data_IF_833254546851
#
_entry.id   IF_833254546851
#
_cell.length_a   1.000
_cell.length_b   1.000
_cell.length_c   1.000
_cell.angle_alpha   90.00
_cell.angle_beta   90.00
_cell.angle_gamma   90.00
#
_symmetry.space_group_name_H-M   'P 1'
#
loop_
_entity.id
_entity.type
_entity.pdbx_description
1 polymer ?
#
# COMPACT_ATOMS: atom_id res chain seq x y z
N UNK A 1 -66.44 17.03 -14.64
CA UNK A 1 -66.23 15.20 -13.36
C UNK A 1 -65.03 14.77 -13.99
N UNK A 2 -63.75 15.48 -13.15
CA UNK A 2 -62.82 14.73 -13.18
C UNK A 2 -61.87 14.14 -12.00
N UNK A 3 -61.81 12.80 -12.20
CA UNK A 3 -61.74 12.61 -10.49
C UNK A 3 -59.90 12.30 -11.05
N UNK A 4 -59.09 13.23 -10.24
CA UNK A 4 -57.74 12.81 -9.89
C UNK A 4 -57.43 11.47 -9.08
N UNK A 5 -56.88 10.71 -9.62
CA UNK A 5 -56.80 9.25 -8.54
C UNK A 5 -55.25 9.42 -8.31
N UNK A 6 -55.49 9.71 -6.59
CA UNK A 6 -54.64 9.72 -6.02
C UNK A 6 -53.14 8.37 -5.89
N UNK A 7 -52.33 8.33 -6.55
CA UNK A 7 -51.41 7.07 -6.54
C UNK A 7 -50.51 7.35 -5.19
N UNK A 8 -51.19 6.48 -4.31
CA UNK A 8 -49.94 6.48 -2.93
C UNK A 8 -48.93 5.36 -2.77
N UNK A 9 -48.20 6.01 -3.42
CA UNK A 9 -46.89 4.99 -2.85
C UNK A 9 -46.38 4.97 -1.85
N UNK A 10 -47.11 3.67 -1.24
CA UNK A 10 -46.59 3.30 -0.01
C UNK A 10 -44.91 2.86 -0.42
N UNK A 11 -43.84 3.76 0.41
CA UNK A 11 -42.51 2.95 0.85
C UNK A 11 -42.43 2.19 1.61
N UNK A 12 -42.41 0.94 1.21
CA UNK A 12 -42.17 -0.18 2.42
C UNK A 12 -40.39 0.24 2.28
N UNK A 13 -40.32 0.70 3.64
CA UNK A 13 -38.67 0.89 4.28
C UNK A 13 -38.42 -0.54 4.87
N UNK A 14 -38.24 -1.88 3.65
CA UNK A 14 -37.54 -2.70 4.35
C UNK A 14 -36.42 -2.46 5.41
N UNK A 15 -37.33 -2.30 6.67
CA UNK A 15 -36.00 -2.65 8.17
C UNK A 15 -35.26 -4.19 7.31
N UNK A 16 -34.20 -4.02 6.81
CA UNK A 16 -33.40 -5.37 6.36
C UNK A 16 -32.71 -5.30 8.09
N UNK A 17 -33.60 -6.41 8.76
CA UNK A 17 -33.10 -6.74 9.99
C UNK A 17 -31.96 -7.41 9.37
N UNK A 18 -30.81 -7.08 9.80
CA UNK A 18 -29.21 -7.51 10.01
C UNK A 18 -29.13 -9.16 10.28
N UNK A 19 -29.99 -9.71 9.56
CA UNK A 19 -29.04 -11.54 9.42
C UNK A 19 -28.15 -11.54 9.67
N UNK A 20 -27.07 -12.17 11.15
CA UNK A 20 -26.02 -12.50 11.30
C UNK A 20 -25.92 -12.86 10.06
N UNK A 21 -24.59 -13.29 9.79
CA UNK A 21 -24.49 -14.37 8.88
C UNK A 21 -23.61 -15.23 9.45
N UNK A 22 -23.96 -16.47 8.75
CA UNK A 22 -23.76 -17.84 9.66
C UNK A 22 -21.93 -17.77 9.71
N UNK A 23 -21.62 -18.24 10.68
CA UNK A 23 -19.70 -18.50 10.99
C UNK A 23 -19.12 -19.13 10.19
N UNK A 24 -20.04 -20.67 9.81
CA UNK A 24 -19.67 -21.66 9.47
C UNK A 24 -19.29 -21.42 7.65
N UNK A 25 -20.05 -20.08 7.34
CA UNK A 25 -20.51 -19.96 5.58
C UNK A 25 -19.32 -18.75 5.51
N UNK A 26 -19.48 -17.97 6.62
CA UNK A 26 -17.55 -17.09 6.49
C UNK A 26 -16.07 -17.96 6.36
N UNK A 27 -16.41 -19.40 7.30
CA UNK A 27 -15.06 -19.74 7.51
C UNK A 27 -15.32 -20.62 5.96
N UNK A 28 -15.75 -21.33 5.33
CA UNK A 28 -15.59 -21.54 4.22
C UNK A 28 -15.46 -20.49 3.24
N UNK A 29 -15.85 -19.53 3.43
CA UNK A 29 -15.48 -18.79 2.18
C UNK A 29 -13.73 -17.91 2.31
N UNK A 30 -13.11 -17.81 3.89
CA UNK A 30 -11.87 -17.79 3.97
C UNK A 30 -11.30 -18.86 3.69
N UNK A 31 -11.52 -20.66 4.05
CA UNK A 31 -10.88 -21.24 3.11
C UNK A 31 -10.50 -21.52 1.49
N UNK A 32 -11.78 -20.92 0.77
CA UNK A 32 -11.68 -20.87 -0.63
C UNK A 32 -11.39 -19.37 -1.17
N UNK A 33 -10.77 -18.53 -0.51
CA UNK A 33 -9.95 -18.01 -0.37
C UNK A 33 -8.12 -18.14 -0.15
N UNK A 34 -8.25 -18.79 0.85
CA UNK A 34 -6.75 -19.21 1.21
C UNK A 34 -6.40 -20.50 0.15
N UNK A 35 -7.46 -21.39 -0.62
CA UNK A 35 -7.24 -22.61 -1.67
C UNK A 35 -6.63 -21.23 -2.75
N UNK A 36 -7.23 -20.24 -3.22
CA UNK A 36 -6.87 -19.46 -4.13
C UNK A 36 -4.90 -19.10 -4.19
N UNK A 37 -5.21 -18.57 -3.05
CA UNK A 37 -3.46 -17.86 -3.14
C UNK A 37 -2.53 -18.88 -2.89
N UNK A 38 -3.07 -20.53 -2.53
CA UNK A 38 -2.00 -21.75 -2.50
C UNK A 38 -2.24 -21.87 -3.89
N UNK A 39 -3.11 -22.10 -4.69
CA UNK A 39 -3.00 -22.12 -6.01
C UNK A 39 -2.35 -21.61 -7.33
N UNK A 40 -2.18 -19.85 -6.93
CA UNK A 40 -2.10 -18.93 -7.64
C UNK A 40 -0.96 -18.32 -7.22
N UNK A 41 0.22 -18.90 -6.39
CA UNK A 41 1.40 -18.98 -5.86
C UNK A 41 2.59 -19.80 -6.96
N UNK A 42 3.40 -18.86 -7.21
CA UNK A 42 4.19 -19.16 -8.19
C UNK A 42 4.62 -20.13 -8.13
N UNK A 43 5.43 -21.50 -8.14
CA UNK A 43 6.39 -22.72 -7.59
C UNK A 43 7.50 -22.25 -8.60
N UNK A 44 7.83 -21.93 -9.45
CA UNK A 44 9.09 -21.79 -10.01
C UNK A 44 9.42 -20.25 -10.45
N UNK A 45 10.97 -20.14 -10.65
CA UNK A 45 11.13 -18.80 -11.26
C UNK A 45 11.76 -18.88 -12.58
N UNK A 46 11.21 -17.86 -13.51
CA UNK A 46 11.28 -17.44 -14.92
C UNK A 46 11.79 -16.52 -14.53
N UNK A 47 13.17 -16.31 -15.41
CA UNK A 47 13.99 -14.91 -15.22
C UNK A 47 13.30 -13.93 -16.02
N UNK A 48 13.40 -12.84 -14.93
CA UNK A 48 12.51 -11.65 -16.67
C UNK A 48 11.46 -11.67 -16.59
N UNK A 49 10.30 -12.56 -16.17
CA UNK A 49 9.09 -13.20 -16.09
C UNK A 49 8.46 -13.18 -14.83
N UNK A 50 8.60 -13.92 -14.02
CA UNK A 50 8.36 -14.55 -12.98
C UNK A 50 9.25 -15.27 -11.77
N UNK A 51 8.89 -15.35 -10.50
CA UNK A 51 10.13 -16.04 -9.32
C UNK A 51 9.18 -17.06 -8.31
N UNK A 52 9.58 -17.89 -8.17
CA UNK A 52 9.22 -18.41 -7.17
C UNK A 52 8.73 -17.76 -5.49
N UNK A 53 7.88 -18.21 -5.15
CA UNK A 53 6.76 -17.63 -4.52
C UNK A 53 6.34 -16.42 -4.70
N UNK A 54 6.17 -15.98 -5.32
CA UNK A 54 5.12 -14.63 -5.83
C UNK A 54 4.15 -14.62 -6.18
N UNK A 55 3.13 -14.09 -5.86
CA UNK A 55 1.33 -13.91 -6.39
C UNK A 55 1.80 -12.31 -7.46
N UNK A 56 0.62 -13.29 -8.78
CA UNK A 56 0.86 -12.38 -9.61
C UNK A 56 0.12 -10.82 -9.58
N UNK A 57 1.16 -9.60 -9.64
CA UNK A 57 0.32 -8.48 -9.42
C UNK A 57 0.69 -7.80 -11.10
N UNK A 58 0.06 -6.41 -11.12
CA UNK A 58 0.05 -5.69 -12.41
C UNK A 58 0.41 -4.57 -12.41
N UNK A 59 1.24 -4.09 -13.42
CA UNK A 59 1.16 -2.83 -13.56
C UNK A 59 0.51 -1.95 -14.90
N UNK A 60 -0.21 -1.49 -14.72
CA UNK A 60 -1.30 -0.90 -15.78
C UNK A 60 -1.06 0.57 -15.74
N UNK A 61 -1.51 0.70 -17.07
CA UNK A 61 -1.24 2.04 -17.35
C UNK A 61 -2.40 2.20 -17.87
N UNK A 62 -3.09 3.20 -18.12
CA UNK A 62 -5.05 3.41 -17.97
C UNK A 62 -4.32 4.76 -19.37
N UNK A 63 -3.54 5.28 -19.55
CA UNK A 63 -3.54 6.23 -20.73
C UNK A 63 -2.06 6.76 -21.26
N UNK A 64 -1.90 7.65 -22.12
CA UNK A 64 -0.50 7.73 -22.32
C UNK A 64 0.27 8.70 -21.52
N UNK A 65 1.57 8.50 -21.04
CA UNK A 65 2.30 9.31 -20.58
C UNK A 65 3.65 9.46 -21.17
N UNK A 66 3.96 10.68 -21.58
CA UNK A 66 5.41 11.24 -21.57
C UNK A 66 6.89 10.32 -21.86
N UNK A 67 7.28 9.88 -22.01
CA UNK A 67 8.61 8.79 -22.04
C UNK A 67 7.81 7.69 -21.33
N UNK A 68 6.83 7.07 -20.87
CA UNK A 68 6.70 5.90 -20.41
C UNK A 68 5.87 5.01 -21.43
N UNK A 69 5.09 5.64 -22.01
CA UNK A 69 4.66 4.84 -23.67
C UNK A 69 2.95 5.14 -23.55
N UNK A 70 2.53 4.38 -23.66
CA UNK A 70 0.69 4.14 -23.97
C UNK A 70 -0.06 3.41 -23.04
N UNK A 71 -1.27 2.80 -22.99
CA UNK A 71 -2.42 2.34 -22.33
C UNK A 71 -1.96 0.87 -22.54
N UNK A 72 -1.55 0.12 -21.27
CA UNK A 72 -0.74 -1.24 -21.26
C UNK A 72 -1.19 -2.19 -20.11
N UNK A 73 -0.90 -2.97 -19.97
CA UNK A 73 -0.78 -4.08 -18.53
C UNK A 73 0.34 -5.13 -18.70
N UNK A 74 1.19 -5.29 -17.89
CA UNK A 74 2.03 -6.00 -17.65
C UNK A 74 2.30 -6.52 -16.15
N UNK A 75 2.46 -8.03 -16.29
CA UNK A 75 2.63 -8.24 -14.86
C UNK A 75 3.71 -7.36 -14.53
N UNK A 76 3.84 -7.73 -12.93
CA UNK A 76 5.21 -7.30 -12.46
C UNK A 76 5.43 -7.94 -10.96
N UNK A 77 6.52 -7.57 -10.63
CA UNK A 77 7.21 -8.02 -9.42
C UNK A 77 7.52 -6.93 -8.58
N UNK A 78 6.88 -6.99 -7.28
CA UNK A 78 7.24 -5.97 -6.28
C UNK A 78 6.83 -6.20 -4.87
N UNK A 79 7.85 -5.47 -4.00
CA UNK A 79 8.03 -5.61 -2.60
C UNK A 79 6.99 -5.64 -2.21
N UNK A 80 5.80 -4.79 -2.08
CA UNK A 80 4.36 -4.13 -1.63
C UNK A 80 3.54 -5.79 -1.92
N UNK A 81 3.90 -6.05 -2.55
CA UNK A 81 2.65 -6.98 -2.91
C UNK A 81 2.79 -8.38 -2.37
N UNK A 82 4.61 -8.67 -2.82
CA UNK A 82 5.11 -10.41 -1.42
C UNK A 82 4.38 -9.62 -0.07
N UNK A 83 5.64 -8.84 0.52
CA UNK A 83 5.78 -8.47 1.93
C UNK A 83 4.18 -8.30 2.35
N UNK A 84 3.22 -7.69 1.43
CA UNK A 84 1.71 -7.40 2.02
C UNK A 84 1.43 -8.53 2.11
N UNK A 85 1.27 -9.37 1.54
CA UNK A 85 0.65 -10.85 1.27
C UNK A 85 1.28 -11.78 2.33
N UNK A 86 2.37 -11.43 1.99
CA UNK A 86 3.07 -12.61 3.74
C UNK A 86 2.69 -11.92 5.15
N UNK A 87 2.52 -10.58 5.43
CA UNK A 87 2.41 -9.99 6.42
C UNK A 87 0.73 -10.10 6.99
N UNK A 88 0.09 -10.36 5.82
CA UNK A 88 -1.47 -10.97 5.80
C UNK A 88 -1.49 -12.43 6.12
N UNK A 89 -0.97 -13.31 5.54
CA UNK A 89 -1.10 -14.41 5.86
C UNK A 89 -0.51 -14.57 6.86
N UNK A 90 0.67 -14.19 7.53
CA UNK A 90 1.14 -14.20 8.77
C UNK A 90 0.27 -13.97 10.50
N UNK A 91 -0.47 -12.76 9.52
CA UNK A 91 -1.53 -12.29 10.96
C UNK A 91 -2.81 -13.29 11.05
N UNK A 92 -3.22 -13.71 10.03
CA UNK A 92 -4.07 -14.76 9.95
C UNK A 92 -3.49 -15.95 10.52
N UNK A 93 -2.60 -16.69 10.58
CA UNK A 93 -1.94 -17.54 11.11
C UNK A 93 -1.98 -17.49 12.56
N UNK A 94 -1.52 -16.33 13.03
CA UNK A 94 -0.53 -15.98 14.39
C UNK A 94 -2.30 -15.92 15.33
N UNK A 95 -3.34 -15.60 14.44
CA UNK A 95 -4.74 -15.61 14.77
C UNK A 95 -5.42 -16.82 15.21
N UNK A 96 -5.31 -17.59 14.45
CA UNK A 96 -5.13 -19.23 14.54
C UNK A 96 -4.21 -19.85 13.75
N UNK A 97 -3.91 -20.59 15.01
CA UNK A 97 -2.83 -21.20 14.47
C UNK A 97 -3.04 -22.86 13.71
N UNK A 98 -4.50 -23.18 14.15
CA UNK A 98 -5.11 -24.37 13.24
C UNK A 98 -5.18 -24.02 11.64
N UNK A 99 -4.61 -22.98 11.08
CA UNK A 99 -4.83 -22.58 9.51
C UNK A 99 -3.70 -22.97 8.98
N UNK A 100 -2.96 -24.43 8.78
CA UNK A 100 -1.94 -24.99 8.95
C UNK A 100 -1.50 -24.96 7.69
N UNK A 101 -2.92 -24.82 5.75
CA UNK A 101 -2.42 -24.50 4.99
C UNK A 101 -1.52 -22.98 4.50
N UNK A 102 -1.61 -22.05 5.44
CA UNK A 102 -0.51 -20.87 5.75
C UNK A 102 0.74 -21.28 5.71
N UNK A 103 1.56 -21.99 6.48
CA UNK A 103 2.75 -22.56 6.48
C UNK A 103 3.91 -22.46 5.14
N UNK A 104 3.07 -22.92 4.65
CA UNK A 104 3.64 -23.13 2.97
C UNK A 104 3.61 -22.55 2.20
N UNK A 105 2.61 -21.43 2.44
CA UNK A 105 3.02 -20.32 1.55
C UNK A 105 4.04 -18.97 2.17
N UNK A 106 3.82 -19.19 3.56
CA UNK A 106 5.12 -18.10 4.15
C UNK A 106 6.08 -18.53 3.96
N UNK A 107 6.65 -19.98 3.89
CA UNK A 107 7.58 -20.36 4.02
C UNK A 107 7.99 -20.49 2.07
N UNK A 108 7.10 -20.65 1.27
CA UNK A 108 7.51 -19.89 -0.16
C UNK A 108 8.08 -18.74 -0.91
N UNK A 109 7.04 -18.09 -0.05
CA UNK A 109 7.50 -16.22 -0.27
C UNK A 109 8.04 -15.66 0.38
N UNK A 110 8.35 -16.14 1.23
CA UNK A 110 10.20 -15.34 2.05
C UNK A 110 11.43 -15.26 1.74
N UNK A 111 11.79 -16.01 0.62
CA UNK A 111 13.21 -15.57 -0.11
C UNK A 111 13.03 -14.76 -1.02
N UNK A 112 11.54 -14.78 -1.32
CA UNK A 112 11.21 -13.36 -2.42
C UNK A 112 11.08 -12.23 -1.68
N UNK A 113 10.52 -12.46 -0.97
CA UNK A 113 10.41 -10.85 0.23
C UNK A 113 12.07 -10.08 0.25
N UNK A 114 13.16 -11.57 0.79
CA UNK A 114 13.78 -11.02 1.29
C UNK A 114 14.83 -10.50 -0.33
N UNK A 115 14.03 -11.07 -1.50
CA UNK A 115 14.77 -10.49 -2.67
C UNK A 115 15.13 -9.17 -3.48
N UNK A 116 14.44 -8.26 -2.29
CA UNK A 116 13.88 -6.76 -2.87
C UNK A 116 14.81 -6.05 -1.72
N UNK A 117 15.96 -6.58 -0.92
CA UNK A 117 16.29 -6.20 0.67
C UNK A 117 17.61 -5.62 -0.19
N UNK A 118 18.34 -4.85 0.15
CA UNK A 118 19.94 -4.17 0.61
C UNK A 118 19.63 -3.85 1.82
N UNK A 119 20.71 -5.38 2.50
CA UNK A 119 20.50 -5.57 3.93
C UNK A 119 18.88 -5.43 4.95
N UNK A 120 18.53 -4.65 5.64
CA UNK A 120 17.39 -4.33 6.14
C UNK A 120 17.04 -3.51 5.52
N UNK A 121 16.80 -2.63 4.50
CA UNK A 121 16.62 -1.71 3.84
C UNK A 121 15.75 -2.43 2.40
N UNK A 122 14.60 -1.61 2.27
CA UNK A 122 13.71 -2.78 0.67
C UNK A 122 13.36 -1.68 -0.10
N UNK A 123 13.46 -2.27 -1.36
CA UNK A 123 12.81 -1.22 -2.44
C UNK A 123 11.09 -1.89 -2.97
N UNK A 124 11.16 -1.12 -3.62
CA UNK A 124 9.51 -1.55 -4.86
C UNK A 124 9.88 -2.54 -5.33
N UNK A 125 10.90 -2.47 -6.31
CA UNK A 125 11.48 -3.70 -7.12
C UNK A 125 12.69 -3.76 -6.70
N UNK A 126 13.35 -5.05 -7.36
CA UNK A 126 14.51 -5.88 -7.40
C UNK A 126 15.83 -5.22 -7.72
N UNK A 127 16.64 -5.81 -7.69
CA UNK A 127 18.25 -5.32 -8.67
C UNK A 127 17.79 -6.35 -9.67
N UNK A 128 18.17 -6.31 -10.59
CA UNK A 128 18.05 -6.57 -12.13
C UNK A 128 19.17 -6.17 -13.00
N UNK A 129 19.69 -6.64 -13.61
CA UNK A 129 20.56 -5.94 -15.33
C UNK A 129 19.75 -5.11 -15.92
N UNK A 130 20.11 -4.15 -15.88
CA UNK A 130 19.15 -3.21 -16.89
C UNK A 130 18.79 -3.67 -18.17
N UNK A 131 17.86 -3.11 -18.84
CA UNK A 131 17.06 -3.98 -19.68
C UNK A 131 18.28 -3.18 -21.19
N UNK A 132 19.12 -2.18 -20.61
CA UNK A 132 20.02 -1.58 -22.00
C UNK A 132 21.14 -0.74 -21.34
N UNK A 133 21.96 -0.39 -21.84
CA UNK A 133 22.89 0.62 -21.93
C UNK A 133 22.52 1.93 -21.40
N UNK A 134 23.17 2.41 -19.98
CA UNK A 134 22.52 3.55 -19.14
C UNK A 134 23.37 4.47 -19.96
N UNK A 135 24.46 4.11 -20.36
CA UNK A 135 25.61 5.24 -20.57
C UNK A 135 25.56 5.62 -22.17
N UNK A 136 26.40 6.42 -23.02
CA UNK A 136 26.26 6.74 -24.17
C UNK A 136 27.37 5.98 -24.73
N UNK A 137 28.39 5.52 -23.69
CA UNK A 137 30.14 5.45 -24.01
C UNK A 137 29.83 4.18 -23.36
N UNK A 138 31.20 3.80 -22.73
CA UNK A 138 31.87 2.80 -22.55
C UNK A 138 31.22 2.47 -21.03
N UNK A 139 30.62 1.24 -20.38
CA UNK A 139 29.62 0.69 -19.76
C UNK A 139 30.61 0.22 -18.95
N UNK A 140 30.06 0.23 -17.46
CA UNK A 140 31.12 -0.24 -16.37
C UNK A 140 31.21 -1.72 -16.47
N UNK A 141 32.40 -2.22 -16.20
CA UNK A 141 32.36 -3.75 -15.97
C UNK A 141 33.10 -4.20 -14.87
N UNK A 142 32.75 -5.24 -13.91
CA UNK A 142 30.89 -5.40 -14.39
C UNK A 142 29.52 -4.44 -14.75
N UNK A 143 28.93 -4.52 -15.38
CA UNK A 143 27.60 -3.53 -15.30
C UNK A 143 26.90 -3.68 -14.23
N UNK A 144 26.95 -2.90 -13.28
CA UNK A 144 25.57 -3.06 -12.16
C UNK A 144 24.29 -3.33 -12.14
N UNK A 145 23.95 -3.84 -11.33
CA UNK A 145 22.39 -4.02 -11.30
C UNK A 145 21.68 -2.68 -10.97
N UNK A 146 20.22 -2.84 -11.58
CA UNK A 146 19.30 -1.79 -10.77
C UNK A 146 17.93 -1.84 -10.56
N UNK A 147 17.40 -1.47 -9.85
CA UNK A 147 16.17 -1.30 -9.77
C UNK A 147 15.37 -1.04 -10.80
N UNK A 148 14.25 -2.06 -11.01
CA UNK A 148 13.36 -1.53 -12.67
C UNK A 148 12.05 -2.46 -12.09
N UNK A 149 11.04 -2.45 -13.37
CA UNK A 149 10.11 -3.39 -12.93
C UNK A 149 10.44 -4.42 -13.91
N UNK A 150 10.43 -5.88 -13.54
CA UNK A 150 10.52 -7.01 -14.39
C UNK A 150 10.23 -7.29 -15.52
N UNK A 151 9.13 -7.50 -15.79
CA UNK A 151 8.24 -7.37 -17.07
C UNK A 151 7.94 -6.20 -17.99
N UNK A 152 8.00 -4.95 -17.49
CA UNK A 152 7.82 -3.69 -18.17
C UNK A 152 9.51 -3.37 -18.89
N UNK A 153 9.27 -3.45 -19.87
CA UNK A 153 10.66 -3.15 -20.63
C UNK A 153 9.92 -1.45 -21.03
N UNK A 154 11.03 -0.78 -20.07
CA UNK A 154 11.72 0.70 -20.29
C UNK A 154 12.06 0.73 -21.29
N UNK A 155 11.70 1.40 -22.53
CA UNK A 155 12.31 2.01 -23.81
C UNK A 155 13.36 3.03 -23.73
N UNK A 156 13.11 4.20 -22.50
CA UNK A 156 13.58 5.29 -22.77
C UNK A 156 14.84 5.20 -21.82
N UNK A 157 16.51 5.53 -22.11
CA UNK A 157 17.41 5.53 -21.42
C UNK A 157 17.43 6.50 -19.81
N UNK A 158 16.79 7.66 -19.89
CA UNK A 158 16.25 8.08 -19.07
C UNK A 158 15.14 7.52 -18.20
N UNK A 159 14.10 6.85 -18.42
CA UNK A 159 13.23 6.32 -17.45
C UNK A 159 13.85 4.92 -16.97
N UNK A 160 14.68 4.37 -17.72
CA UNK A 160 15.81 3.33 -16.67
C UNK A 160 16.31 3.80 -15.84
N UNK A 161 17.19 4.77 -15.95
CA UNK A 161 17.56 5.60 -15.08
C UNK A 161 16.92 6.24 -13.56
N UNK A 162 15.49 6.67 -13.93
CA UNK A 162 14.54 6.85 -13.30
C UNK A 162 13.99 6.19 -12.38
N UNK A 163 13.79 4.95 -13.17
CA UNK A 163 12.92 3.55 -12.72
C UNK A 163 14.39 2.93 -11.32
N UNK A 164 15.06 2.86 -11.44
CA UNK A 164 16.59 2.36 -10.54
C UNK A 164 16.65 3.31 -8.61
N UNK A 165 15.61 3.43 -8.36
CA UNK A 165 14.71 4.10 -7.39
C UNK A 165 15.30 3.98 -5.85
N UNK A 166 15.64 4.73 -4.91
CA UNK A 166 16.14 4.44 -3.72
C UNK A 166 15.21 3.61 -3.39
N UNK A 167 15.71 2.87 -2.04
CA UNK A 167 15.02 2.26 -0.87
C UNK A 167 14.05 3.16 0.10
N UNK A 168 13.29 2.26 0.26
CA UNK A 168 11.50 3.54 0.72
C UNK A 168 11.51 3.10 2.29
N UNK A 169 11.02 3.87 3.09
CA UNK A 169 10.50 3.47 4.46
C UNK A 169 9.19 2.71 4.86
N UNK A 170 8.73 2.47 3.07
CA UNK A 170 7.36 1.78 3.05
C UNK A 170 7.74 0.49 3.03
N UNK A 171 8.12 0.09 1.54
CA UNK A 171 8.93 -1.13 1.65
C UNK A 171 9.65 -1.57 2.78
N UNK A 172 10.45 -0.92 3.17
CA UNK A 172 11.30 -0.93 4.09
C UNK A 172 10.91 -1.46 5.67
N UNK A 173 9.79 -0.85 6.00
CA UNK A 173 8.75 -0.95 7.43
C UNK A 173 7.81 -2.44 6.83
N UNK A 174 7.29 -2.93 5.43
CA UNK A 174 6.89 -3.60 5.34
C UNK A 174 7.69 -4.84 5.21
N UNK A 175 8.82 -5.05 4.63
CA UNK A 175 9.66 -5.94 4.25
C UNK A 175 9.98 -6.68 6.10
N UNK A 176 10.64 -5.50 6.76
CA UNK A 176 11.59 -6.06 8.16
C UNK A 176 10.03 -6.19 8.96
N UNK A 177 8.44 -6.11 8.80
CA UNK A 177 7.48 -6.78 9.35
C UNK A 177 7.13 -8.14 9.16
N UNK A 178 7.99 -8.53 7.48
CA UNK A 178 7.81 -9.84 7.05
C UNK A 178 8.81 -10.61 7.78
N UNK A 179 10.14 -9.94 8.30
CA UNK A 179 11.05 -10.76 8.84
C UNK A 179 10.54 -10.57 10.11
N UNK A 180 9.98 -9.71 10.98
CA UNK A 180 9.18 -10.42 12.36
C UNK A 180 8.65 -11.58 12.33
N UNK A 181 7.98 -11.60 11.61
CA UNK A 181 6.57 -12.26 11.19
C UNK A 181 6.88 -13.71 10.72
N UNK A 182 7.94 -13.37 10.24
CA UNK A 182 8.69 -14.75 10.05
C UNK A 182 9.51 -15.36 11.46
N UNK A 183 10.13 -14.72 12.01
CA UNK A 183 10.73 -15.08 12.88
C UNK A 183 9.82 -15.70 13.79
N UNK A 184 8.60 -14.90 14.27
CA UNK A 184 7.95 -15.49 15.48
C UNK A 184 7.02 -16.69 14.87
N UNK A 185 7.26 -17.15 13.71
CA UNK A 185 6.34 -18.30 13.25
C UNK A 185 6.98 -19.46 12.92
N UNK A 186 8.38 -18.98 12.44
CA UNK A 186 9.77 -20.39 12.31
C UNK A 186 10.63 -20.52 13.24
N UNK A 187 10.65 -19.70 14.09
CA UNK A 187 11.87 -19.21 14.85
C UNK A 187 13.20 -19.36 14.62
N UNK A 188 13.54 -18.03 13.42
CA UNK A 188 14.94 -18.11 12.88
C UNK A 188 15.62 -16.72 12.83
N UNK A 189 15.87 -16.88 14.58
CA UNK A 189 17.07 -15.67 15.06
C UNK A 189 17.59 -15.16 14.03
N UNK A 190 18.31 -15.28 12.92
CA UNK A 190 19.43 -15.21 12.16
C UNK A 190 19.44 -14.03 11.98
N UNK A 191 18.11 -13.39 11.50
CA UNK A 191 17.78 -12.53 10.16
C UNK A 191 17.86 -10.98 11.51
N UNK A 192 18.65 -9.90 10.49
CA UNK A 192 18.81 -8.52 11.38
C UNK A 192 17.10 -7.96 10.65
N UNK A 193 16.81 -6.98 12.33
CA UNK A 193 15.61 -6.33 11.30
C UNK A 193 16.12 -4.56 12.00
N UNK A 194 15.42 -4.22 10.68
CA UNK A 194 15.43 -2.45 11.01
C UNK A 194 15.22 -2.02 12.51
N UNK A 195 16.29 -1.28 13.36
CA UNK A 195 16.00 -0.43 14.09
C UNK A 195 15.62 1.13 14.04
N UNK A 196 14.88 1.85 14.83
CA UNK A 196 14.19 3.31 14.69
C UNK A 196 14.95 3.86 14.33
N UNK A 197 16.54 3.74 14.27
CA UNK A 197 17.41 4.72 13.92
C UNK A 197 17.63 4.83 12.60
N UNK A 198 17.54 3.87 11.68
CA UNK A 198 17.57 3.43 10.01
C UNK A 198 16.69 4.91 9.70
N UNK A 199 14.98 4.69 10.16
CA UNK A 199 14.13 5.57 9.97
C UNK A 199 14.13 7.34 10.41
N UNK A 200 14.87 7.17 11.51
CA UNK A 200 15.23 8.67 12.28
C UNK A 200 16.35 9.44 11.53
N UNK A 201 17.10 8.50 10.77
CA UNK A 201 18.26 9.01 10.05
C UNK A 201 17.39 10.19 8.80
N UNK A 202 16.52 9.97 8.54
CA UNK A 202 15.79 10.48 7.27
C UNK A 202 14.25 11.00 7.48
N UNK A 203 14.34 11.86 8.57
CA UNK A 203 13.14 12.89 9.38
C UNK A 203 12.96 14.49 8.18
N UNK A 204 11.81 14.83 8.10
CA UNK A 204 11.61 16.18 7.63
C UNK A 204 12.17 17.49 8.22
N UNK A 205 13.46 17.17 8.44
CA UNK A 205 13.52 18.69 9.42
C UNK A 205 14.96 19.11 8.56
N UNK A 206 14.83 20.43 8.56
CA UNK A 206 15.32 21.62 7.71
C UNK A 206 16.14 21.10 6.62
N UNK A 207 15.11 21.02 5.79
CA UNK A 207 15.12 20.55 4.87
C UNK A 207 14.80 21.60 3.39
N UNK A 208 16.46 21.08 2.63
CA UNK A 208 16.55 22.46 1.20
C UNK A 208 16.14 22.49 0.45
N UNK A 209 15.21 20.83 0.16
CA UNK A 209 14.49 20.56 -1.14
C UNK A 209 13.17 19.86 -0.71
N UNK A 210 12.15 20.37 -0.93
CA UNK A 210 11.07 20.27 -0.48
C UNK A 210 10.02 20.25 -2.01
N UNK A 211 9.12 19.06 -1.41
CA UNK A 211 8.40 18.12 -2.92
C UNK A 211 6.90 19.10 -3.00
N UNK A 212 7.19 19.35 -4.40
CA UNK A 212 6.04 20.50 -4.75
C UNK A 212 4.74 19.98 -4.67
N UNK A 213 4.48 18.30 -4.48
CA UNK A 213 3.40 17.79 -4.03
C UNK A 213 2.87 18.18 -2.56
N UNK A 214 4.01 18.18 -1.30
CA UNK A 214 3.81 18.30 0.01
C UNK A 214 3.68 19.63 -0.32
N UNK A 215 4.52 20.28 -0.35
CA UNK A 215 4.36 22.18 -0.57
C UNK A 215 2.83 22.55 -0.58
N UNK A 216 2.35 22.32 -1.82
CA UNK A 216 0.55 22.43 -2.78
C UNK A 216 -0.88 21.90 -1.53
N UNK A 217 -0.37 20.09 -1.28
CA UNK A 217 -1.58 19.58 -1.08
C UNK A 217 -1.41 19.41 0.64
N UNK A 218 -0.40 19.02 0.54
CA UNK A 218 -0.24 18.54 2.47
C UNK A 218 -0.05 19.81 3.21
N UNK A 219 1.27 21.29 2.95
CA UNK A 219 1.23 22.16 3.51
C UNK A 219 2.08 21.96 4.66
N UNK A 220 3.00 21.23 4.97
CA UNK A 220 3.73 21.12 5.91
C UNK A 220 5.23 21.54 5.97
N UNK A 221 5.76 22.41 6.96
CA UNK A 221 6.95 22.66 7.12
C UNK A 221 7.62 22.19 8.03
N UNK A 222 8.70 21.34 7.89
CA UNK A 222 9.96 20.39 8.45
C UNK A 222 8.30 20.02 9.77
N UNK A 223 8.09 18.72 9.36
CA UNK A 223 6.73 17.88 10.27
C UNK A 223 7.76 17.80 11.19
N UNK A 224 9.18 16.96 10.81
CA UNK A 224 9.59 16.21 11.82
C UNK A 224 9.32 14.61 11.47
N UNK A 225 8.54 14.47 10.78
CA UNK A 225 7.85 12.74 10.59
C UNK A 225 8.78 12.52 9.51
N UNK A 226 8.49 11.21 9.30
CA UNK A 226 9.80 10.10 8.45
C UNK A 226 9.48 10.57 6.82
N UNK A 227 10.10 10.50 6.13
CA UNK A 227 10.63 10.40 4.64
C UNK A 227 10.18 9.17 3.90
N UNK A 228 9.57 9.63 2.57
CA UNK A 228 9.22 8.33 1.99
C UNK A 228 10.77 7.75 1.61
N UNK A 229 11.84 8.33 1.05
CA UNK A 229 13.22 7.44 0.95
C UNK A 229 14.14 7.56 1.70
N UNK A 230 14.81 6.54 1.91
CA UNK A 230 15.46 6.59 2.59
C UNK A 230 16.97 7.08 1.88
N UNK A 231 17.06 7.98 0.98
CA UNK A 231 18.66 8.49 0.39
C UNK A 231 18.49 9.85 0.49
N UNK A 232 19.64 10.49 0.29
CA UNK A 232 20.22 12.00 0.40
C UNK A 232 19.36 12.90 -0.69
N UNK A 233 18.68 14.01 -0.31
CA UNK A 233 18.30 14.93 -1.14
C UNK A 233 19.33 15.78 -2.11
N UNK A 234 19.11 15.97 -3.29
CA UNK A 234 19.73 17.00 -3.99
C UNK A 234 18.94 18.77 -2.84
N UNK A 235 20.37 19.31 -2.99
CA UNK A 235 19.96 20.62 -2.04
C UNK A 235 20.14 21.85 -3.15
N UNK A 236 18.73 22.69 -2.62
CA UNK A 236 19.06 24.12 -3.22
C UNK A 236 19.57 25.06 -1.89
N UNK A 237 20.07 26.10 -2.11
CA UNK A 237 20.75 27.48 -1.46
C UNK A 237 19.73 27.96 -1.05
N UNK A 238 18.58 28.22 -1.92
CA UNK A 238 17.61 28.94 -1.76
C UNK A 238 16.55 27.96 -2.15
N UNK A 239 15.93 27.17 -1.74
CA UNK A 239 14.52 26.51 -2.08
C UNK A 239 13.10 27.68 -2.32
N UNK A 240 12.81 27.24 -3.18
CA UNK A 240 11.54 28.14 -3.78
C UNK A 240 10.42 27.41 -4.77
N UNK A 241 9.06 27.13 -4.89
CA UNK A 241 8.26 26.86 -5.54
C UNK A 241 8.77 26.89 -6.91
N UNK A 242 8.75 28.43 -7.48
CA UNK A 242 9.50 28.44 -8.81
C UNK A 242 10.70 27.64 -9.23
N UNK A 243 11.59 27.93 -8.56
CA UNK A 243 12.80 26.85 -8.84
C UNK A 243 12.40 25.66 -9.01
N UNK A 244 11.74 24.64 -7.73
CA UNK A 244 11.30 23.60 -8.34
C UNK A 244 10.12 23.41 -9.05
N UNK A 245 9.54 23.84 -9.55
CA UNK A 245 8.86 23.61 -10.88
C UNK A 245 9.56 23.90 -11.75
N UNK A 246 10.40 24.84 -11.96
CA UNK A 246 12.05 24.94 -13.05
C UNK A 246 12.06 23.78 -13.18
N UNK A 247 12.86 23.12 -12.18
CA UNK A 247 13.37 21.59 -12.56
C UNK A 247 12.40 20.71 -12.45
N UNK A 248 11.17 20.08 -11.99
CA UNK A 248 10.24 20.11 -12.97
C UNK A 248 10.10 20.04 -14.20
N UNK A 249 9.84 21.12 -14.97
CA UNK A 249 9.72 21.19 -16.28
C UNK A 249 10.84 20.59 -16.88
N UNK A 250 12.16 21.05 -16.55
CA UNK A 250 13.32 20.82 -17.09
C UNK A 250 14.08 19.38 -16.72
N UNK A 251 13.09 18.54 -16.45
CA UNK A 251 13.25 17.28 -15.65
C UNK A 251 14.72 16.63 -16.33
N UNK A 252 14.64 16.47 -17.85
CA UNK A 252 15.08 15.95 -18.53
C UNK A 252 16.51 16.13 -19.15
N UNK A 253 17.19 17.39 -18.36
CA UNK A 253 18.20 18.22 -19.00
C UNK A 253 19.14 18.10 -17.77
N UNK A 254 20.59 17.40 -18.00
CA UNK A 254 21.28 17.08 -16.57
C UNK A 254 21.58 18.17 -15.46
N UNK A 255 21.47 19.32 -15.95
CA UNK A 255 21.17 20.29 -14.53
C UNK A 255 20.45 19.87 -13.55
N UNK A 256 19.42 19.58 -14.13
CA UNK A 256 18.34 19.73 -13.02
C UNK A 256 18.77 18.86 -12.33
N UNK A 257 18.13 18.80 -11.09
CA UNK A 257 17.91 18.50 -9.76
C UNK A 257 16.56 16.83 -10.09
N UNK A 258 16.07 16.98 -10.92
CA UNK A 258 15.00 15.79 -11.24
C UNK A 258 15.76 14.96 -12.26
N UNK A 259 16.88 14.81 -12.67
CA UNK A 259 17.66 14.20 -13.59
C UNK A 259 18.26 12.96 -13.17
N UNK A 260 17.94 11.61 -13.74
CA UNK A 260 18.32 10.51 -12.96
C UNK A 260 19.56 9.96 -13.79
N UNK A 261 20.77 9.97 -12.33
CA UNK A 261 22.41 9.20 -13.17
C UNK A 261 22.42 8.11 -13.18
N UNK A 262 22.92 7.77 -14.16
CA UNK A 262 23.23 6.22 -14.09
C UNK A 262 23.83 5.19 -13.35
N UNK A 263 23.06 4.27 -12.92
CA UNK A 263 23.78 3.54 -11.74
C UNK A 263 23.55 3.95 -10.70
N UNK A 264 22.94 5.21 -10.29
CA UNK A 264 22.93 5.91 -9.34
C UNK A 264 21.22 5.60 -8.86
N UNK A 265 20.92 5.50 -7.38
CA UNK A 265 19.85 4.94 -6.42
C UNK A 265 19.01 6.45 -6.93
N UNK A 266 17.70 6.86 -7.30
CA UNK A 266 17.19 8.10 -7.70
C UNK A 266 16.01 8.17 -6.57
N UNK A 267 15.94 9.39 -6.46
CA UNK A 267 14.45 10.00 -5.23
C UNK A 267 13.75 10.62 -6.76
N UNK A 268 12.68 9.93 -6.68
CA UNK A 268 11.82 10.29 -7.42
C UNK A 268 11.83 12.02 -7.52
N UNK A 269 11.87 13.01 -8.54
CA UNK A 269 12.13 14.25 -8.98
C UNK A 269 13.09 14.91 -8.38
N UNK A 270 14.43 14.31 -7.43
CA UNK A 270 15.58 14.74 -6.95
C UNK A 270 14.96 15.28 -5.77
N UNK A 271 13.96 15.32 -5.27
CA UNK A 271 13.02 15.59 -3.75
C UNK A 271 12.50 14.48 -3.40
N UNK A 272 12.74 13.84 -2.16
CA UNK A 272 12.04 13.43 -1.39
C UNK A 272 10.33 13.78 -0.92
N UNK A 273 10.10 12.87 -0.13
CA UNK A 273 8.60 13.57 0.30
C UNK A 273 8.17 12.92 1.37
N UNK A 274 6.92 13.55 1.97
CA UNK A 274 6.51 13.05 3.25
C UNK A 274 4.70 12.28 3.08
N UNK A 275 4.96 11.46 3.40
CA UNK A 275 3.48 10.26 3.17
C UNK A 275 3.31 9.74 4.07
N UNK A 276 1.32 10.35 4.57
CA UNK A 276 1.19 9.78 5.70
C UNK A 276 0.21 8.44 5.99
N UNK A 277 0.41 7.59 4.44
CA UNK A 277 0.18 6.12 4.70
C UNK A 277 1.65 5.35 4.87
N UNK A 278 3.01 5.93 4.31
CA UNK A 278 4.43 5.30 4.59
C UNK A 278 4.79 5.67 6.10
N UNK A 279 4.45 7.00 6.51
CA UNK A 279 4.48 7.10 8.19
C UNK A 279 3.58 6.25 8.87
N UNK A 280 2.45 6.04 8.75
CA UNK A 280 1.32 4.57 9.40
C UNK A 280 1.85 3.41 9.49
N UNK A 281 2.55 3.19 8.14
CA UNK A 281 3.36 1.74 8.26
C UNK A 281 4.54 1.47 8.45
N UNK A 282 5.89 2.66 8.82
CA UNK A 282 6.54 2.38 9.74
C UNK A 282 6.31 2.52 11.16
N UNK A 283 4.87 3.46 11.98
CA UNK A 283 4.93 3.20 12.68
C UNK A 283 3.67 1.75 13.30
N UNK A 284 3.09 1.06 12.03
CA UNK A 284 2.93 -0.47 12.39
C UNK A 284 4.29 -1.13 12.53
N UNK A 285 4.84 -1.27 11.88
CA UNK A 285 6.02 -2.23 12.05
C UNK A 285 6.93 -1.71 13.40
N UNK A 286 6.87 -0.42 13.67
CA UNK A 286 7.84 0.05 15.03
C UNK A 286 6.44 -0.76 16.34
N UNK A 287 5.54 -0.32 16.43
CA UNK A 287 4.47 -1.20 17.44
C UNK A 287 4.03 -2.29 17.51
N UNK A 288 4.09 -2.97 16.31
CA UNK A 288 4.60 -4.71 16.81
C UNK A 288 5.99 -5.01 17.02
N UNK A 289 7.14 -3.76 16.53
CA UNK A 289 8.03 -5.10 17.22
C UNK A 289 8.51 -4.19 18.78
N UNK A 290 7.49 -3.49 19.25
CA UNK A 290 8.20 -2.46 20.32
C UNK A 290 9.07 -1.79 20.28
N UNK A 291 8.96 -0.59 19.60
CA UNK A 291 10.07 -0.29 18.92
C UNK A 291 9.85 1.69 18.88
N UNK A 292 8.19 1.91 18.90
CA UNK A 292 7.62 3.24 18.91
C UNK A 292 8.12 4.28 19.70
N UNK A 293 8.12 3.85 20.79
CA UNK A 293 8.81 4.51 22.17
C UNK A 293 10.48 5.14 22.23
N UNK A 294 11.29 4.02 21.51
CA UNK A 294 12.99 4.59 20.78
C UNK A 294 13.01 5.17 19.55
N UNK A 295 11.81 5.85 18.48
CA UNK A 295 11.83 6.16 17.53
C UNK A 295 11.88 7.62 17.70
N UNK A 296 12.37 8.67 16.94
CA UNK A 296 13.20 10.40 17.75
C UNK A 296 11.94 10.99 16.77
N UNK A 297 11.31 10.13 14.99
CA UNK A 297 10.46 10.75 14.54
C UNK A 297 8.91 10.41 15.08
N UNK A 298 8.65 9.52 15.94
CA UNK A 298 7.22 8.86 16.16
C UNK A 298 6.21 10.18 16.61
N UNK A 299 6.23 11.04 17.29
CA UNK A 299 5.25 12.01 17.40
C UNK A 299 4.99 13.32 16.95
N UNK A 300 6.38 12.87 15.42
CA UNK A 300 6.18 13.93 14.47
C UNK A 300 5.38 13.41 13.26
N UNK A 301 4.99 12.18 13.80
CA UNK A 301 4.44 10.89 12.60
C UNK A 301 3.05 10.79 12.81
N UNK A 302 2.79 10.81 14.55
CA UNK A 302 1.52 10.75 14.85
C UNK A 302 0.57 12.99 14.65
N UNK A 303 1.22 13.47 14.94
CA UNK A 303 0.80 14.93 14.77
C UNK A 303 0.71 14.80 13.01
N UNK A 304 1.21 14.83 12.03
CA UNK A 304 1.18 14.52 10.54
C UNK A 304 0.05 13.99 10.64
N UNK A 305 -0.24 12.75 10.74
CA UNK A 305 -1.21 12.00 10.39
C UNK A 305 -2.75 12.60 11.24
N UNK A 306 -2.43 12.92 12.60
CA UNK A 306 -3.54 13.63 12.75
C UNK A 306 -3.96 14.95 12.65
N UNK A 307 -3.43 15.77 11.76
CA UNK A 307 -3.57 17.07 11.85
C UNK A 307 -4.05 16.77 9.89
N UNK A 308 -3.42 15.70 9.18
CA UNK A 308 -3.98 15.79 7.92
C UNK A 308 -5.66 14.63 7.99
N UNK A 309 -5.68 13.71 8.78
CA UNK A 309 -7.21 12.95 9.46
C UNK A 309 -7.87 13.85 10.01
N UNK A 310 -7.47 14.93 10.67
CA UNK A 310 -8.85 16.58 10.83
C UNK A 310 -9.03 17.69 9.81
N UNK A 311 -8.23 17.42 8.58
CA UNK A 311 -8.26 18.56 7.25
C UNK A 311 -9.76 17.29 6.71
N UNK A 312 -9.73 16.21 6.70
CA UNK A 312 -10.24 15.64 6.19
C UNK A 312 -10.16 15.52 4.15
N UNK A 313 -9.31 15.63 4.01
CA UNK A 313 -9.09 15.19 2.22
C UNK A 313 -8.18 14.07 1.74
N UNK A 314 -9.60 13.00 1.99
CA UNK A 314 -9.17 11.68 2.51
C UNK A 314 -9.38 11.25 0.33
N UNK A 315 -9.19 11.82 -0.36
CA UNK A 315 -8.75 11.52 -1.88
C UNK A 315 -7.25 12.00 -2.25
N UNK A 316 -6.32 12.37 -1.00
CA UNK A 316 -5.14 13.14 -1.33
C UNK A 316 -4.67 12.84 -0.20
N UNK A 317 -4.34 11.65 0.46
CA UNK A 317 -3.94 11.73 2.09
C UNK A 317 -2.15 10.66 1.37
N UNK A 318 -2.38 9.89 0.93
CA UNK A 318 -1.25 9.28 0.06
C UNK A 318 -0.88 9.69 -0.96
N UNK A 319 0.38 10.36 -1.59
CA UNK A 319 1.28 10.29 -2.62
C UNK A 319 1.36 9.22 -3.57
N UNK A 320 1.25 8.35 -3.21
CA UNK A 320 1.50 6.70 -4.08
C UNK A 320 0.07 6.01 -3.89
N UNK A 321 -0.93 6.52 -2.83
CA UNK A 321 -1.72 5.64 -2.53
C UNK A 321 -3.29 6.64 -3.24
N UNK A 322 -3.56 6.15 -4.12
CA UNK A 322 -5.03 6.78 -4.84
C UNK A 322 -6.22 5.99 -4.30
N UNK A 323 -6.30 5.38 -3.57
CA UNK A 323 -7.71 4.88 -2.69
C UNK A 323 -7.81 5.72 -1.76
N UNK A 324 -8.96 6.42 -1.53
CA UNK A 324 -8.92 6.96 -0.59
C UNK A 324 -9.06 6.28 0.99
N UNK A 325 -9.69 5.11 0.78
CA UNK A 325 -9.62 4.02 1.72
C UNK A 325 -8.46 3.40 2.14
N UNK A 326 -7.07 3.45 1.85
CA UNK A 326 -6.08 3.03 2.25
C UNK A 326 -4.98 3.70 3.28
N UNK A 327 -5.54 5.13 3.81
CA UNK A 327 -5.02 5.79 4.60
C UNK A 327 -5.77 5.04 6.08
N UNK A 328 -6.96 5.01 5.57
CA UNK A 328 -7.72 4.22 6.87
C UNK A 328 -6.95 3.43 7.59
N UNK A 329 -7.22 2.09 6.33
CA UNK A 329 -6.36 0.66 6.63
C UNK A 329 -4.99 1.35 7.12
N UNK A 330 -4.04 1.17 6.74
CA UNK A 330 -2.63 1.82 7.51
C UNK A 330 -2.84 1.94 8.79
N UNK A 331 -3.77 3.55 8.94
CA UNK A 331 -3.65 4.20 10.28
C UNK A 331 -4.43 3.09 11.41
N UNK A 332 -5.45 2.87 11.40
CA UNK A 332 -6.22 1.78 12.22
C UNK A 332 -5.14 0.38 12.73
N UNK A 333 -4.49 0.33 11.29
CA UNK A 333 -3.77 -1.13 11.51
C UNK A 333 -2.78 -0.73 12.66
N UNK A 334 -2.03 0.49 12.48
CA UNK A 334 -0.92 0.88 13.38
C UNK A 334 -1.56 1.03 14.74
N UNK A 335 -2.95 1.30 15.15
CA UNK A 335 -3.03 1.49 16.15
C UNK A 335 -3.50 0.49 16.57
N UNK A 336 -4.29 -0.79 16.05
CA UNK A 336 -4.62 -2.25 16.41
C UNK A 336 -3.26 -2.72 16.85
N UNK A 337 -2.16 -2.39 15.96
CA UNK A 337 -0.72 -2.68 16.81
C UNK A 337 -0.27 -2.39 18.08
N UNK A 338 -0.82 -1.35 18.56
CA UNK A 338 -0.86 -1.01 19.87
C UNK A 338 -0.05 0.43 20.00
N UNK A 339 -0.16 1.05 19.29
CA UNK A 339 0.20 2.45 19.01
C UNK A 339 -1.27 3.57 19.36
N UNK A 340 -1.24 3.74 20.26
CA UNK A 340 -2.22 4.08 21.70
C UNK A 340 -2.32 5.44 21.07
N UNK A 341 -1.62 6.38 20.79
CA UNK A 341 -1.34 8.11 20.34
C UNK A 341 -1.98 8.27 19.18
N UNK A 342 -2.86 7.09 18.14
CA UNK A 342 -3.25 7.27 16.98
C UNK A 342 -4.91 7.39 17.51
N UNK A 343 -5.38 7.10 19.00
CA UNK A 343 -7.02 6.82 19.08
C UNK A 343 -7.30 8.15 18.40
N UNK A 344 -7.13 9.36 18.80
CA UNK A 344 -7.88 10.39 18.60
C UNK A 344 -7.64 10.56 16.86
N UNK A 345 -7.31 10.07 16.44
CA UNK A 345 -6.80 10.03 14.92
C UNK A 345 -8.02 8.95 14.35
N UNK A 346 -7.89 7.97 15.15
CA UNK A 346 -9.19 6.52 15.20
C UNK A 346 -10.76 7.35 14.77
N UNK A 347 -10.75 8.32 15.84
CA UNK A 347 -11.94 9.05 16.01
C UNK A 347 -12.44 9.67 14.70
N UNK A 348 -11.69 10.53 13.68
CA UNK A 348 -11.61 10.79 12.06
C UNK A 348 -12.17 9.78 11.49
N UNK A 349 -11.61 9.08 11.47
CA UNK A 349 -11.27 7.69 10.71
C UNK A 349 -12.70 7.04 11.03
N UNK A 350 -13.18 7.06 12.09
CA UNK A 350 -14.81 5.89 12.20
C UNK A 350 -15.88 7.21 12.00
N UNK A 351 -15.30 8.70 11.62
CA UNK A 351 -16.78 9.63 11.37
C UNK A 351 -16.70 9.78 10.15
N UNK A 352 -15.79 9.37 9.44
CA UNK A 352 -15.48 8.99 7.86
C UNK A 352 -15.96 8.40 7.14
N UNK A 353 -15.88 6.97 7.73
CA UNK A 353 -16.33 5.54 7.02
C UNK A 353 -17.67 5.71 7.61
N UNK A 354 -17.93 5.96 8.44
CA UNK A 354 -19.70 5.93 9.13
C UNK A 354 -20.47 6.87 7.72
N UNK A 355 -19.37 8.53 7.57
CA UNK A 355 -20.82 8.90 6.75
C UNK A 355 -20.40 8.47 5.19
N UNK A 356 -19.39 7.57 4.91
CA UNK A 356 -18.96 7.26 3.55
C UNK A 356 -19.72 5.86 3.03
N UNK A 357 -19.83 5.28 3.69
CA UNK A 357 -20.78 3.27 3.15
C UNK A 357 -21.87 4.02 2.34
N UNK A 358 -21.81 3.35 1.55
CA UNK A 358 -23.07 3.69 0.68
C UNK A 358 -24.05 2.54 0.91
N UNK A 359 -25.55 2.73 0.95
CA UNK A 359 -26.74 1.64 1.00
C UNK A 359 -26.60 0.33 0.98
N UNK A 360 -25.51 -0.05 -0.06
CA UNK A 360 -25.29 -1.45 -0.15
C UNK A 360 -24.42 -2.00 0.71
N UNK A 361 -24.30 -1.20 1.29
CA UNK A 361 -22.39 -1.55 2.46
C UNK A 361 -21.10 -1.32 1.90
N UNK A 362 -21.33 -0.90 0.50
CA UNK A 362 -19.65 -0.92 -0.14
C UNK A 362 -18.79 0.73 -0.07
N UNK A 363 -17.77 0.79 -0.08
CA UNK A 363 -17.09 1.97 0.12
C UNK A 363 -16.48 2.58 -1.55
N UNK A 364 -16.48 3.26 -2.15
CA UNK A 364 -15.97 3.53 -3.67
C UNK A 364 -14.69 4.54 -3.73
N UNK A 365 -14.05 4.67 -4.65
CA UNK A 365 -12.80 5.10 -4.55
C UNK A 365 -12.97 6.38 -5.95
N UNK A 366 -12.33 7.07 -5.89
CA UNK A 366 -12.62 8.39 -6.94
C UNK A 366 -12.71 7.84 -8.15
N UNK A 367 -13.69 8.22 -9.07
CA UNK A 367 -13.99 7.97 -10.77
C UNK A 367 -12.81 7.34 -11.48
N UNK A 368 -11.53 8.21 -11.12
CA UNK A 368 -10.26 7.54 -11.88
C UNK A 368 -9.17 6.95 -11.24
N UNK A 369 -9.86 6.03 -10.25
CA UNK A 369 -9.36 4.98 -9.34
C UNK A 369 -9.71 3.76 -9.47
N UNK A 370 -9.55 3.41 -10.92
CA UNK A 370 -9.88 1.79 -11.71
C UNK A 370 -11.51 2.23 -11.35
N UNK A 371 -12.23 3.02 -12.14
CA UNK A 371 -13.49 3.05 -12.46
C UNK A 371 -14.44 3.50 -10.95
N UNK A 372 -13.95 3.71 -10.32
CA UNK A 372 -14.66 3.78 -8.62
C UNK A 372 -14.48 2.34 -7.72
N UNK A 373 -13.19 1.57 -7.95
CA UNK A 373 -12.91 0.53 -7.41
C UNK A 373 -13.51 0.41 -5.71
N UNK A 374 -14.19 -0.64 -6.06
CA UNK A 374 -15.33 -0.44 -4.75
C UNK A 374 -14.81 -1.77 -3.85
N UNK A 375 -14.02 -2.92 -4.61
CA UNK A 375 -13.57 -3.63 -3.88
C UNK A 375 -13.00 -3.88 -2.89
N UNK A 376 -11.75 -3.55 -3.37
CA UNK A 376 -10.88 -3.21 -2.52
C UNK A 376 -10.95 -2.05 -1.20
N UNK A 377 -11.36 -0.79 -1.83
CA UNK A 377 -11.78 0.13 -1.04
C UNK A 377 -12.86 -0.34 0.01
N UNK A 378 -13.73 -1.74 -0.02
CA UNK A 378 -14.58 -1.69 0.65
C UNK A 378 -13.53 -2.76 1.65
N UNK A 379 -12.88 -3.62 1.13
CA UNK A 379 -11.84 -4.48 1.55
C UNK A 379 -11.03 -3.70 2.94
N UNK A 380 -10.32 -2.65 2.41
CA UNK A 380 -9.63 -1.63 2.94
C UNK A 380 -10.77 -1.15 4.92
N UNK A 381 -11.97 -0.44 4.21
CA UNK A 381 -12.83 0.09 5.18
C UNK A 381 -13.22 -0.71 5.77
N UNK A 382 -13.61 -2.05 5.59
CA UNK A 382 -13.48 -2.77 6.60
C UNK A 382 -12.86 -3.22 7.22
N UNK A 383 -11.63 -3.57 6.69
CA UNK A 383 -10.21 -4.03 7.97
C UNK A 383 -10.68 -2.62 8.94
N UNK A 384 -10.43 -1.36 8.47
CA UNK A 384 -10.29 -0.47 9.30
C UNK A 384 -11.40 -0.23 10.49
N UNK A 385 -12.68 -0.70 10.37
CA UNK A 385 -13.61 -0.90 11.21
C UNK A 385 -13.62 -1.86 12.36
N UNK A 386 -12.69 -3.35 11.43
CA UNK A 386 -12.51 -4.38 12.72
C UNK A 386 -11.04 -3.78 13.15
N UNK A 387 -9.92 -3.02 12.80
CA UNK A 387 -9.34 -2.79 13.60
C UNK A 387 -9.22 -1.83 14.45
N UNK A 388 -10.02 -0.63 14.11
CA UNK A 388 -10.79 0.63 15.43
C UNK A 388 -11.62 -0.37 16.48
N UNK A 389 -12.31 -1.55 15.94
CA UNK A 389 -12.65 -2.01 16.85
C UNK A 389 -11.95 -2.96 17.75
N UNK A 390 -11.22 -3.67 17.46
CA UNK A 390 -10.06 -4.51 18.10
C UNK A 390 -9.34 -3.60 19.17
N UNK A 391 -8.33 -2.28 18.41
CA UNK A 391 -8.29 -1.46 19.46
C UNK A 391 -9.27 -0.71 20.75
N UNK A 392 -10.65 -1.17 20.80
CA UNK A 392 -11.37 -0.51 22.13
C UNK A 392 -11.93 0.42 21.30
N UNK A 393 -12.55 0.69 20.50
CA UNK A 393 -12.98 1.85 19.69
C UNK A 393 -14.51 1.06 19.63
N UNK A 394 -15.63 2.37 20.04
CA UNK A 394 -17.39 1.42 19.56
C UNK A 394 -17.29 1.79 17.82
N UNK A 395 -17.20 1.13 17.32
CA UNK A 395 -17.71 0.44 16.21
C UNK A 395 -18.88 0.33 15.79
N UNK A 396 -20.50 0.79 15.55
CA UNK A 396 -21.43 -0.20 15.56
C UNK A 396 -21.31 -1.24 14.33
N UNK A 397 -22.00 -2.29 14.07
CA UNK A 397 -22.17 -3.23 14.29
C UNK A 397 -22.56 -3.91 12.66
N UNK A 398 -23.60 -2.86 12.23
CA UNK A 398 -24.15 -2.73 10.90
C UNK A 398 -23.14 -2.04 9.97
N UNK A 399 -22.46 -1.20 10.41
CA UNK A 399 -21.29 -0.96 8.96
C UNK A 399 -20.53 -2.03 8.98
N UNK A 400 -20.14 -2.78 9.95
CA UNK A 400 -19.55 -4.17 9.48
C UNK A 400 -20.01 -5.22 8.62
N UNK A 401 -21.15 -5.45 9.33
CA UNK A 401 -22.11 -6.59 8.94
C UNK A 401 -22.56 -6.20 7.05
N UNK A 402 -22.73 -4.93 7.33
CA UNK A 402 -22.99 -4.59 5.55
C UNK A 402 -22.09 -4.59 4.44
N UNK A 403 -20.75 -3.87 4.64
CA UNK A 403 -19.34 -4.31 4.31
C UNK A 403 -19.10 -5.77 4.25
N UNK A 404 -18.86 -6.11 5.20
CA UNK A 404 -19.32 -8.18 4.82
C UNK A 404 -20.05 -8.50 3.90
N UNK A 405 -21.32 -8.12 3.86
CA UNK A 405 -22.44 -8.68 2.64
C UNK A 405 -22.17 -8.41 1.40
N UNK A 406 -21.66 -7.28 1.31
CA UNK A 406 -21.34 -6.32 0.29
C UNK A 406 -19.85 -6.87 -0.50
N UNK A 407 -18.78 -7.57 0.42
CA UNK A 407 -17.77 -7.72 -0.05
C UNK A 407 -17.80 -9.75 -0.54
N UNK A 408 -18.84 -10.69 0.24
CA UNK A 408 -18.98 -11.53 -0.22
C UNK A 408 -20.34 -11.83 -0.91
N UNK A 409 -21.44 -10.51 -1.46
CA UNK A 409 -21.45 -10.66 -2.69
C UNK A 409 -20.77 -10.29 -4.56
N UNK A 410 -19.61 -10.25 -3.80
CA UNK A 410 -18.69 -9.79 -5.16
C UNK A 410 -17.62 -10.84 -5.22
N UNK A 411 -17.87 -12.03 -4.25
CA UNK A 411 -16.76 -13.28 -4.48
C UNK A 411 -16.87 -13.80 -6.22
N UNK A 412 -16.07 -14.47 -6.69
CA UNK A 412 -15.97 -14.67 -7.86
C UNK A 412 -15.54 -16.20 -7.49
N UNK A 413 -15.50 -17.07 -8.43
CA UNK A 413 -15.58 -18.57 -8.54
C UNK A 413 -15.23 -18.92 -10.06
N UNK A 414 -13.40 -19.67 -9.51
CA UNK A 414 -12.78 -20.07 -10.40
C UNK A 414 -12.34 -22.13 -9.69
N UNK A 415 -12.92 -22.88 -10.31
CA UNK A 415 -12.15 -24.25 -10.24
C UNK A 415 -11.97 -24.20 -8.83
N UNK A 416 -13.80 -24.25 -8.04
CA UNK A 416 -14.31 -24.29 -6.63
C UNK A 416 -13.21 -22.92 -5.70
N UNK A 417 -12.21 -22.39 -6.47
CA UNK A 417 -11.67 -21.45 -5.56
C UNK A 417 -12.37 -20.26 -5.47
N UNK A 418 -12.20 -19.32 -4.46
CA UNK A 418 -13.09 -18.12 -3.91
C UNK A 418 -12.26 -16.88 -4.45
N UNK A 419 -11.85 -15.90 -5.02
CA UNK A 419 -11.25 -14.64 -5.53
C UNK A 419 -12.00 -13.60 -5.54
N UNK A 420 -11.38 -12.39 -5.30
CA UNK A 420 -12.00 -10.62 -5.32
C UNK A 420 -11.10 -10.58 -6.42
N UNK A 421 -11.40 -9.76 -7.12
CA UNK A 421 -11.24 -8.94 -8.24
C UNK A 421 -10.24 -7.97 -7.83
N UNK A 422 -9.14 -7.86 -7.95
CA UNK A 422 -7.89 -7.09 -7.66
C UNK A 422 -8.33 -5.51 -8.20
N UNK A 423 -8.08 -4.33 -6.90
CA UNK A 423 -8.28 -2.89 -7.20
C UNK A 423 -6.40 -2.57 -7.27
N UNK A 424 -6.56 -1.61 -6.98
CA UNK A 424 -5.52 -0.16 -6.57
C UNK A 424 -4.81 -0.32 -5.65
N UNK A 425 -4.19 -1.18 -5.18
CA UNK A 425 -3.28 -0.63 -3.89
C UNK A 425 -2.30 0.26 -4.08
N UNK A 426 -1.70 0.33 -5.48
CA UNK A 426 -0.80 1.85 -5.40
C UNK A 426 -0.36 2.09 -6.75
N UNK A 427 0.21 3.08 -6.55
CA UNK A 427 0.45 4.12 -8.41
C UNK A 427 1.63 5.02 -8.51
N UNK A 428 2.26 4.96 -9.40
CA UNK A 428 3.60 5.90 -9.74
C UNK A 428 3.90 7.05 -8.89
N UNK A 429 3.16 7.13 -8.16
CA UNK A 429 3.43 8.50 -7.58
C UNK A 429 2.54 10.41 -7.99
N UNK A 430 3.38 11.19 -7.59
CA UNK A 430 2.66 12.60 -7.82
C UNK A 430 2.00 12.71 -9.45
N UNK A 431 3.01 12.55 -10.66
CA UNK A 431 2.76 12.96 -11.93
C UNK A 431 1.44 11.51 -11.91
N UNK A 432 1.94 11.04 -12.27
CA UNK A 432 0.62 9.74 -12.79
C UNK A 432 -0.10 8.86 -11.49
N UNK A 433 -0.10 9.51 -10.60
CA UNK A 433 -0.73 9.01 -9.60
C UNK A 433 -2.28 8.18 -10.27
N UNK A 434 -2.87 8.79 -11.05
CA UNK A 434 -4.36 8.81 -11.49
C UNK A 434 -4.57 7.74 -13.26
N UNK A 435 -3.11 7.67 -13.44
CA UNK A 435 -2.45 6.39 -14.70
C UNK A 435 -2.13 5.27 -14.65
N UNK A 436 -0.90 5.44 -13.68
CA UNK A 436 0.21 4.18 -13.56
C UNK A 436 -0.39 3.72 -12.11
N UNK A 437 -1.35 2.33 -11.95
CA UNK A 437 -1.93 2.20 -11.41
C UNK A 437 -1.05 0.46 -11.14
N UNK A 438 -1.18 0.18 -9.73
CA UNK A 438 -0.85 -1.54 -9.10
C UNK A 438 -2.31 -2.59 -8.72
N UNK A 439 -2.38 -3.14 -9.28
CA UNK A 439 -3.17 -4.28 -8.77
C UNK A 439 -2.97 -5.38 -8.92
N UNK A 440 -3.80 -6.46 -7.48
CA UNK A 440 -3.17 -7.79 -7.76
C UNK A 440 -4.69 -8.29 -7.43
N UNK A 441 -5.10 -9.23 -7.58
CA UNK A 441 -6.29 -10.37 -7.30
C UNK A 441 -6.01 -11.26 -5.89
N UNK A 442 -4.86 -11.28 -6.08
CA UNK A 442 -4.41 -11.94 -4.74
C UNK A 442 -4.15 -11.19 -3.26
N UNK A 443 -3.65 -10.25 -3.65
CA UNK A 443 -3.27 -8.94 -2.69
C UNK A 443 -4.89 -8.77 -1.89
N UNK A 444 -5.83 -8.14 -2.84
CA UNK A 444 -6.98 -8.39 -2.66
C UNK A 444 -7.95 -9.42 -1.71
N UNK A 445 -7.50 -10.55 -2.45
CA UNK A 445 -8.01 -11.99 -1.58
C UNK A 445 -7.76 -11.86 -0.54
N UNK A 446 -6.53 -11.68 0.04
CA UNK A 446 -5.61 -11.81 1.29
C UNK A 446 -6.33 -10.84 2.53
N UNK A 447 -6.26 -9.27 1.32
CA UNK A 447 -7.42 -8.52 2.31
C UNK A 447 -8.58 -8.79 2.88
N UNK A 448 -9.55 -9.22 2.07
CA UNK A 448 -11.00 -10.06 1.97
C UNK A 448 -11.02 -11.08 3.18
N UNK A 449 -10.01 -12.28 2.88
CA UNK A 449 -9.84 -13.19 3.99
C UNK A 449 -9.21 -12.78 5.44
N UNK A 450 -8.87 -11.82 5.56
CA UNK A 450 -8.46 -11.56 6.81
C UNK A 450 -9.53 -10.69 7.38
N UNK A 451 -10.34 -9.82 6.95
CA UNK A 451 -11.68 -9.32 6.93
C UNK A 451 -12.47 -9.95 7.74
N UNK A 452 -12.96 -11.20 6.62
CA UNK A 452 -13.80 -12.06 7.36
C UNK A 452 -13.06 -12.73 8.26
N UNK A 453 -12.02 -13.31 8.41
CA UNK A 453 -11.44 -13.52 10.51
C UNK A 453 -11.27 -13.30 11.08
N UNK A 454 -10.96 -12.21 10.83
CA UNK A 454 -10.98 -11.10 12.34
C UNK A 454 -12.77 -10.78 12.04
N UNK A 455 -13.61 -10.47 11.40
CA UNK A 455 -15.14 -10.56 11.88
C UNK A 455 -15.61 -11.80 12.87
N UNK A 456 -14.96 -12.57 12.19
CA UNK A 456 -15.45 -14.23 13.47
C UNK A 456 -14.54 -14.03 14.64
N UNK A 457 -14.02 -13.87 14.82
CA UNK A 457 -13.23 -13.05 16.11
C UNK A 457 -13.32 -11.93 16.88
N UNK A 458 -14.08 -11.08 15.98
CA UNK A 458 -14.52 -9.77 16.74
C UNK A 458 -16.32 -9.42 17.20
N UNK A 459 -16.85 -10.99 16.36
CA UNK A 459 -18.13 -10.27 15.93
C UNK A 459 -18.69 -11.66 17.07
#
# INVERSE_FOLDING_TARGET
MYYKVFFLLFFIYSHSFSQRIPTDSIQADIEAGLRYLNARQCTQTINGKQYAGEWEAHMRMEGSILLLGSKSNFRDSNCFTMAGIHNILAEMYLADTSKKMILPMLQKVFPEVLSYSSGVRFNFWKQLPPNRDLLLGLEPDPVPLVRRPTTFTLKNRFINKAANVENDADDTSMGNLAIWYHKKIFGVDSLKTAKPALFDRYLDKDRKNRHWYNYLFHGFKNSGAYLTWLGEEDAFDNWNITKAVWHNLTFYIPYSVCFPHAYTPYIPWGTNDVDVVVNANVLTYLAKSGLTQKSKGSDAAHQLIEKHAKRGRWARMGIYYPNRFHFHYAVSRAFAAGDTALAKTGQYLLDNLTKTQQSDGSYKSDKKVNNHDRIQSTAYALLSLLYLKEAGMNVPSALITQSMAYLRSQKNFENQEAYWQGGVFFSGGTVVRKTLFFTSDAYTTALVALAFQKYIQLI
#
